data_IF_816676652712
#
_entry.id   IF_816676652712
#
_cell.length_a   1.000
_cell.length_b   1.000
_cell.length_c   1.000
_cell.angle_alpha   90.00
_cell.angle_beta   90.00
_cell.angle_gamma   90.00
#
_symmetry.space_group_name_H-M   'P 1'
#
loop_
_entity.id
_entity.type
_entity.pdbx_description
1 polymer ?
#
# COMPACT_ATOMS: atom_id res chain seq x y z
N UNK A 1 -7.07 1.40 -8.09
CA UNK A 1 -7.15 2.13 -7.16
C UNK A 1 -7.51 1.77 -5.93
N UNK A 2 -7.98 0.79 -5.46
CA UNK A 2 -8.51 0.48 -4.06
C UNK A 2 -7.39 -0.27 -3.75
N UNK A 3 -6.70 -1.02 -4.55
CA UNK A 3 -5.38 -1.26 -4.17
C UNK A 3 -4.19 -0.27 -3.49
N UNK A 4 -4.31 0.66 -4.27
CA UNK A 4 -3.23 1.92 -3.22
C UNK A 4 -3.76 1.83 -1.96
N UNK A 5 -4.94 2.36 -1.96
CA UNK A 5 -5.43 3.06 -0.41
C UNK A 5 -5.41 2.60 0.43
N UNK A 6 -4.94 1.02 0.05
CA UNK A 6 -4.46 -0.27 1.24
C UNK A 6 -3.03 -0.36 1.04
N UNK A 7 -2.49 0.02 0.34
CA UNK A 7 -0.77 -0.37 -0.05
C UNK A 7 0.33 -0.12 1.18
N UNK A 8 0.77 -0.62 2.04
CA UNK A 8 1.48 -0.21 3.12
C UNK A 8 2.69 -1.02 3.16
N UNK A 9 3.99 0.05 3.03
CA UNK A 9 5.35 -0.71 3.08
C UNK A 9 5.53 -1.25 1.50
N UNK A 10 6.93 -0.66 1.40
CA UNK A 10 7.89 -1.17 0.36
C UNK A 10 7.13 -2.61 -0.70
N UNK A 11 6.59 -3.56 -0.14
CA UNK A 11 6.56 -4.94 -0.35
C UNK A 11 5.08 -4.97 -1.60
N UNK A 12 4.39 -3.52 -1.19
CA UNK A 12 3.06 -3.65 -2.07
C UNK A 12 3.92 -2.21 -3.30
N UNK A 13 4.85 -1.71 -3.00
CA UNK A 13 5.18 -0.60 -3.99
C UNK A 13 5.63 -1.49 -5.53
N UNK A 14 6.39 -2.83 -4.83
CA UNK A 14 6.89 -3.89 -5.76
C UNK A 14 5.69 -4.66 -6.01
N UNK A 15 4.67 -5.31 -5.45
CA UNK A 15 4.02 -6.08 -6.30
C UNK A 15 3.15 -5.19 -7.14
N UNK A 16 3.18 -3.94 -7.12
CA UNK A 16 2.29 -2.92 -8.04
C UNK A 16 3.01 -2.91 -9.38
N UNK A 17 4.41 -2.55 -9.41
CA UNK A 17 5.01 -2.42 -10.39
C UNK A 17 5.36 -3.67 -11.15
N UNK A 18 5.41 -5.07 -10.71
CA UNK A 18 6.22 -5.83 -11.62
C UNK A 18 5.19 -6.43 -12.76
N UNK A 19 4.86 -6.88 -13.72
CA UNK A 19 3.87 -7.43 -14.50
C UNK A 19 2.72 -6.25 -14.07
N UNK A 20 2.96 -5.09 -15.13
CA UNK A 20 2.37 -3.90 -14.70
C UNK A 20 0.79 -3.59 -14.83
N UNK A 21 -0.59 -3.39 -14.39
CA UNK A 21 -1.62 -3.35 -15.53
C UNK A 21 -1.77 -1.89 -14.66
N UNK A 22 -2.56 -0.88 -15.99
CA UNK A 22 -3.20 0.05 -15.78
C UNK A 22 -2.32 1.27 -15.03
N UNK A 23 -0.74 0.96 -16.24
CA UNK A 23 0.09 2.19 -15.96
C UNK A 23 0.01 3.61 -15.66
N UNK A 24 -1.27 3.74 -16.47
CA UNK A 24 -1.49 5.23 -16.53
C UNK A 24 -2.69 5.77 -15.17
N UNK A 25 -3.32 4.47 -15.33
CA UNK A 25 -3.46 4.61 -13.18
C UNK A 25 -2.93 4.88 -12.08
N UNK A 26 -1.82 4.45 -12.66
CA UNK A 26 -0.39 4.17 -11.23
C UNK A 26 0.19 5.96 -11.34
N UNK A 27 0.11 6.13 -12.67
CA UNK A 27 1.04 7.59 -12.99
C UNK A 27 -0.22 8.66 -12.44
N UNK A 28 -1.07 8.65 -12.94
CA UNK A 28 -2.37 9.81 -13.10
C UNK A 28 -1.99 9.37 -11.25
N UNK A 29 -2.51 8.46 -10.53
CA UNK A 29 -2.50 8.62 -8.95
C UNK A 29 -1.31 9.30 -8.41
N UNK A 30 -0.08 8.75 -8.63
CA UNK A 30 1.08 10.00 -8.26
C UNK A 30 0.81 11.26 -8.64
N UNK A 31 0.63 11.94 -9.62
CA UNK A 31 0.99 13.10 -9.87
C UNK A 31 -0.29 14.00 -9.32
N UNK A 32 -1.72 13.35 -8.66
CA UNK A 32 -2.68 13.68 -7.91
C UNK A 32 -2.23 14.06 -6.69
N UNK A 33 -1.55 12.64 -5.81
CA UNK A 33 -0.98 12.65 -4.66
C UNK A 33 0.49 13.56 -4.52
N UNK A 34 1.73 14.08 -5.97
CA UNK A 34 2.55 14.46 -4.96
C UNK A 34 3.34 14.97 -6.66
N UNK A 35 2.14 15.55 -7.63
CA UNK A 35 2.81 16.22 -8.50
C UNK A 35 2.96 17.51 -8.57
N UNK A 36 3.66 18.01 -9.73
CA UNK A 36 3.67 19.53 -9.42
C UNK A 36 2.42 20.24 -9.95
N UNK A 37 1.89 21.63 -9.64
CA UNK A 37 0.91 21.79 -10.08
C UNK A 37 0.35 22.08 -11.95
N UNK A 38 1.45 22.06 -12.80
CA UNK A 38 1.38 21.66 -14.16
C UNK A 38 1.26 20.23 -14.66
N UNK A 39 1.56 19.49 -13.49
CA UNK A 39 1.78 17.73 -14.32
C UNK A 39 -0.21 17.62 -14.00
N UNK A 40 -0.74 18.11 -12.97
CA UNK A 40 -1.61 18.34 -12.40
C UNK A 40 -3.06 18.83 -13.53
N UNK A 41 -2.47 19.97 -14.05
CA UNK A 41 -3.16 20.53 -15.09
C UNK A 41 -3.08 19.67 -16.26
N UNK A 42 -2.28 19.16 -16.25
CA UNK A 42 -2.67 18.03 -18.06
C UNK A 42 -3.40 17.20 -17.76
N UNK A 43 -3.59 16.72 -16.45
CA UNK A 43 -4.66 15.38 -15.97
C UNK A 43 -6.12 16.04 -15.94
N UNK A 44 -6.25 17.31 -15.97
CA UNK A 44 -7.67 17.88 -15.35
C UNK A 44 -7.55 18.33 -13.63
N UNK A 45 -6.48 17.90 -13.20
CA UNK A 45 -6.86 17.85 -11.63
C UNK A 45 -6.43 18.99 -11.00
N UNK A 46 -6.13 20.12 -12.19
CA UNK A 46 -5.26 21.65 -11.25
C UNK A 46 -5.66 22.16 -10.38
N UNK A 47 -7.04 22.19 -10.03
CA UNK A 47 -7.26 22.57 -8.43
C UNK A 47 -7.75 21.59 -7.80
N UNK A 48 -7.61 20.30 -7.65
CA UNK A 48 -8.15 18.93 -6.80
C UNK A 48 -7.26 19.29 -5.62
N UNK A 49 -7.82 18.83 -4.12
CA UNK A 49 -7.21 19.24 -3.03
C UNK A 49 -6.88 18.01 -2.60
N UNK A 50 -6.00 18.03 -1.84
CA UNK A 50 -4.63 16.70 -1.81
C UNK A 50 -5.76 15.82 -0.77
N UNK A 51 -6.74 16.35 -0.04
CA UNK A 51 -7.74 15.26 1.21
C UNK A 51 -8.71 14.11 -0.19
N UNK A 52 -8.63 14.68 -1.60
CA UNK A 52 -9.81 14.26 -2.49
C UNK A 52 -8.92 13.18 -2.88
N UNK A 53 -7.49 13.87 -2.83
CA UNK A 53 -6.60 12.94 -3.56
C UNK A 53 -6.08 11.51 -2.46
N UNK A 54 -6.11 11.97 -1.72
CA UNK A 54 -5.99 11.24 -0.07
C UNK A 54 -7.19 9.64 0.03
N UNK A 55 -8.97 10.15 -0.33
CA UNK A 55 -9.92 9.62 0.09
C UNK A 55 -9.94 8.39 -0.88
N UNK A 56 -9.13 8.85 -2.03
CA UNK A 56 -9.12 7.31 -3.22
C UNK A 56 -7.67 6.72 -3.42
N UNK A 57 -7.04 7.41 -2.85
CA UNK A 57 -5.55 6.26 -3.20
C UNK A 57 -4.53 6.34 -2.22
N UNK A 58 -4.54 7.31 -0.65
CA UNK A 58 -3.61 7.41 0.12
C UNK A 58 -4.53 5.95 1.02
N UNK A 59 -3.54 5.07 1.72
CA UNK A 59 -3.62 4.40 3.13
C UNK A 59 -4.00 5.20 4.41
N UNK A 60 -3.66 6.31 4.26
CA UNK A 60 -3.71 7.16 5.49
C UNK A 60 -5.36 7.87 5.68
N UNK A 61 -5.48 8.29 6.77
CA UNK A 61 -6.53 9.39 7.39
C UNK A 61 -5.88 10.53 8.16
N UNK A 62 -6.35 11.35 7.23
CA UNK A 62 -5.82 12.90 8.00
C UNK A 62 -7.40 13.48 8.87
N UNK A 63 -7.32 14.87 8.97
CA UNK A 63 -8.37 15.75 9.39
C UNK A 63 -9.42 15.86 8.83
N UNK A 64 -8.85 16.16 6.76
CA UNK A 64 -9.95 16.17 6.38
C UNK A 64 -10.56 14.58 5.73
N UNK A 65 -9.85 13.66 5.99
CA UNK A 65 -10.25 12.38 5.58
C UNK A 65 -10.63 11.15 6.77
N UNK A 66 -11.75 10.20 6.57
CA UNK A 66 -12.58 9.67 7.22
C UNK A 66 -12.71 8.07 7.03
N UNK A 67 -13.11 7.30 7.88
CA UNK A 67 -13.84 5.77 7.38
C UNK A 67 -14.68 5.72 7.84
N UNK A 68 -16.14 5.39 7.41
CA UNK A 68 -17.04 5.10 7.65
C UNK A 68 -17.85 3.97 7.25
N UNK A 69 -18.42 3.44 8.08
CA UNK A 69 -19.83 2.15 7.82
C UNK A 69 -20.91 2.77 7.32
N UNK A 70 -21.31 2.48 6.25
CA UNK A 70 -22.72 2.52 5.58
C UNK A 70 -24.14 2.28 5.91
N UNK A 71 -23.68 0.54 6.12
CA UNK A 71 -24.39 -0.61 6.08
C UNK A 71 -24.25 -1.47 5.92
N UNK A 72 -23.10 -1.16 4.77
CA UNK A 72 -23.01 -2.55 3.97
C UNK A 72 -20.87 -2.56 3.57
N UNK A 73 -20.65 -1.72 3.44
CA UNK A 73 -18.71 -1.16 3.52
C UNK A 73 -18.65 -0.05 4.09
N UNK A 74 -17.10 -0.47 4.07
CA UNK A 74 -16.54 0.68 5.08
C UNK A 74 -16.34 1.97 3.73
N UNK A 75 -16.68 3.43 3.74
CA UNK A 75 -16.81 4.41 2.74
C UNK A 75 -15.45 5.23 3.02
N UNK A 76 -14.87 5.79 2.55
CA UNK A 76 -13.70 6.82 2.78
C UNK A 76 -14.70 7.61 2.01
N UNK A 77 -14.67 8.82 3.18
CA UNK A 77 -15.01 10.39 3.11
C UNK A 77 -14.51 11.43 3.43
N UNK A 78 -14.52 12.72 2.57
CA UNK A 78 -14.07 13.84 2.93
C UNK A 78 -14.75 14.51 4.28
N UNK A 79 -14.14 15.22 5.55
CA UNK A 79 -14.62 15.57 6.71
C UNK A 79 -13.60 14.60 7.71
N UNK A 80 -14.29 15.14 9.09
CA UNK A 80 -13.99 14.84 10.60
C UNK A 80 -14.58 13.99 10.85
N UNK A 81 -13.76 12.49 11.88
CA UNK A 81 -15.09 11.38 12.02
C UNK A 81 -15.91 11.62 12.95
N UNK A 82 -17.00 11.25 12.81
CA UNK A 82 -17.55 10.99 14.25
C UNK A 82 -17.41 9.41 15.00
N UNK A 83 -16.21 8.85 14.66
CA UNK A 83 -15.89 7.52 15.24
C UNK A 83 -14.71 8.03 15.66
N UNK A 84 -14.97 6.93 17.36
CA UNK A 84 -14.15 6.65 18.16
C UNK A 84 -13.36 5.33 17.91
N UNK A 85 -12.10 5.23 18.59
CA UNK A 85 -11.49 3.71 18.39
C UNK A 85 -11.46 3.42 19.67
N UNK A 86 -12.00 2.27 20.24
CA UNK A 86 -11.21 1.98 21.29
C UNK A 86 -10.25 0.51 21.21
N UNK A 87 -9.21 -0.13 21.98
CA UNK A 87 -8.60 -1.36 21.46
C UNK A 87 -8.43 -2.07 23.04
N UNK A 88 -9.03 -3.30 22.79
CA UNK A 88 -9.36 -3.84 23.98
C UNK A 88 -7.97 -4.74 24.00
N UNK A 89 -7.13 -5.16 25.40
CA UNK A 89 -6.12 -5.63 25.20
C UNK A 89 -6.57 -6.79 26.37
N UNK A 90 -6.41 -8.05 26.11
CA UNK A 90 -7.03 -9.51 26.63
C UNK A 90 -5.43 -9.75 26.86
N UNK A 91 -5.09 -10.55 28.12
CA UNK A 91 -4.02 -10.78 28.26
C UNK A 91 -3.62 -12.21 27.87
N UNK A 92 -3.21 -12.70 26.81
CA UNK A 92 -3.00 -14.25 26.38
C UNK A 92 -2.85 -15.12 27.27
N UNK A 93 -3.61 -16.29 27.63
CA UNK A 93 -3.28 -17.38 28.38
C UNK A 93 -1.91 -18.29 27.70
N UNK A 94 -0.89 -18.58 28.73
CA UNK A 94 0.20 -18.42 28.56
C UNK A 94 0.34 -20.54 28.72
N UNK A 95 -0.11 -21.37 27.61
CA UNK A 95 -0.04 -22.22 27.38
C UNK A 95 1.23 -22.98 26.72
N UNK A 96 1.83 -21.91 26.32
CA UNK A 96 3.22 -23.28 25.12
C UNK A 96 4.53 -22.41 25.92
N UNK A 97 5.52 -24.24 25.93
CA UNK A 97 6.98 -24.00 26.68
C UNK A 97 7.90 -22.86 25.77
N UNK A 98 7.62 -22.73 24.71
CA UNK A 98 8.88 -21.58 23.45
C UNK A 98 8.43 -19.98 24.01
N UNK A 99 6.94 -19.74 24.73
CA UNK A 99 6.77 -18.42 24.94
C UNK A 99 7.53 -17.80 26.29
N UNK A 100 8.01 -18.92 27.09
CA UNK A 100 8.32 -18.86 28.89
C UNK A 100 10.10 -18.90 28.35
N UNK A 101 11.01 -19.22 27.44
CA UNK A 101 12.15 -18.96 27.18
C UNK A 101 12.98 -18.30 26.48
N UNK A 102 11.74 -17.23 25.92
CA UNK A 102 12.16 -15.74 24.82
C UNK A 102 12.10 -14.66 26.06
N UNK A 103 11.11 -14.82 27.27
CA UNK A 103 11.00 -14.03 27.98
C UNK A 103 12.26 -13.73 29.65
N UNK A 104 12.82 -14.84 29.49
CA UNK A 104 13.99 -15.26 30.49
C UNK A 104 15.45 -14.22 29.81
N UNK A 105 15.17 -13.94 28.85
CA UNK A 105 16.35 -13.46 28.47
C UNK A 105 16.25 -12.13 28.71
N UNK A 106 15.08 -11.22 28.87
CA UNK A 106 14.61 -9.54 28.91
C UNK A 106 13.90 -9.41 29.85
N UNK A 107 14.29 -9.93 31.11
CA UNK A 107 13.61 -10.04 32.20
C UNK A 107 13.75 -8.83 32.65
N UNK A 108 13.13 -7.82 32.84
CA UNK A 108 12.61 -6.70 33.92
C UNK A 108 10.90 -7.10 33.55
N UNK A 109 10.46 -8.77 34.36
CA UNK A 109 9.02 -9.26 34.72
C UNK A 109 8.26 -8.19 35.44
N UNK A 110 7.13 -8.36 34.98
CA UNK A 110 5.90 -7.94 36.34
C UNK A 110 6.23 -9.16 37.36
N UNK A 111 5.88 -8.85 38.15
CA UNK A 111 5.43 -9.33 39.69
C UNK A 111 4.01 -10.46 39.53
N UNK A 112 4.17 -11.68 39.92
CA UNK A 112 3.07 -12.70 39.58
C UNK A 112 2.04 -12.87 40.69
N UNK A 113 1.55 -11.60 41.08
CA UNK A 113 0.58 -11.37 41.98
C UNK A 113 -0.70 -10.73 41.50
N UNK A 114 -0.44 -10.14 40.14
CA UNK A 114 -1.52 -9.61 39.61
C UNK A 114 -2.60 -9.87 38.62
N UNK A 115 -4.09 -10.18 39.17
CA UNK A 115 -5.32 -10.69 38.01
C UNK A 115 -4.71 -10.35 36.88
N UNK A 116 -5.09 -10.89 36.10
CA UNK A 116 -5.13 -10.92 34.56
C UNK A 116 -5.87 -9.64 34.19
N UNK A 117 -5.44 -8.45 34.05
CA UNK A 117 -5.93 -7.04 33.96
C UNK A 117 -6.47 -6.77 32.67
N UNK A 118 -7.57 -6.68 32.23
CA UNK A 118 -8.17 -6.27 30.93
C UNK A 118 -7.76 -4.53 30.61
N UNK A 119 -7.01 -4.27 29.73
CA UNK A 119 -6.41 -3.30 29.48
C UNK A 119 -7.50 -2.12 28.31
N UNK A 120 -8.36 -1.25 28.60
CA UNK A 120 -8.60 -0.36 27.94
C UNK A 120 -8.29 0.83 27.40
N UNK A 121 -7.81 0.78 26.24
CA UNK A 121 -6.57 2.15 25.67
C UNK A 121 -8.01 2.86 24.55
N UNK A 122 -8.15 3.94 24.56
CA UNK A 122 -9.11 5.09 23.98
C UNK A 122 -8.10 5.96 23.28
N UNK A 123 -7.72 5.86 22.02
CA UNK A 123 -7.51 7.40 21.25
C UNK A 123 -8.01 8.66 22.05
N UNK A 124 -7.13 9.72 22.57
CA UNK A 124 -7.23 10.91 22.73
C UNK A 124 -7.72 11.55 21.54
N UNK A 125 -6.98 10.90 20.40
CA UNK A 125 -6.56 11.85 19.13
C UNK A 125 -7.60 12.03 18.46
N UNK A 126 -8.26 13.58 17.61
CA UNK A 126 -8.97 13.80 16.79
C UNK A 126 -8.89 13.19 15.56
N UNK A 127 -7.84 12.54 14.96
CA UNK A 127 -8.01 11.95 13.99
C UNK A 127 -8.81 10.92 13.83
N UNK A 128 -9.10 10.47 12.19
CA UNK A 128 -9.61 9.28 12.45
C UNK A 128 -8.82 7.91 12.50
N UNK A 129 -9.57 6.91 12.89
CA UNK A 129 -9.03 5.61 12.66
C UNK A 129 -8.59 5.30 11.39
N UNK A 130 -8.09 4.23 11.40
CA UNK A 130 -8.03 3.65 10.01
C UNK A 130 -8.44 2.14 9.99
N UNK A 131 -9.83 1.78 10.05
CA UNK A 131 -11.05 1.04 10.26
C UNK A 131 -10.52 0.00 9.37
N UNK A 132 -10.16 0.84 7.84
CA UNK A 132 -10.31 -0.64 6.51
C UNK A 132 -8.67 -1.49 6.71
N UNK A 133 -7.59 -1.27 7.27
CA UNK A 133 -6.54 -1.39 7.40
C UNK A 133 -6.48 -2.35 8.88
N UNK A 134 -7.21 -2.16 10.19
CA UNK A 134 -7.12 -2.50 11.10
C UNK A 134 -8.28 -4.23 11.12
N UNK A 135 -9.42 -4.10 10.47
CA UNK A 135 -10.48 -4.79 10.56
C UNK A 135 -10.38 -6.04 9.68
N UNK A 136 -9.32 -6.18 9.02
CA UNK A 136 -8.98 -7.36 8.36
C UNK A 136 -7.48 -7.84 8.68
N UNK A 137 -7.11 -8.90 9.00
CA UNK A 137 -5.63 -9.09 8.98
C UNK A 137 -4.56 -9.53 8.32
N UNK A 138 -4.07 -8.37 7.54
CA UNK A 138 -3.52 -8.63 6.38
C UNK A 138 -2.41 -9.64 6.27
N UNK A 139 -1.91 -10.67 5.83
CA UNK A 139 -0.90 -11.44 5.84
C UNK A 139 0.38 -10.82 5.06
N UNK A 140 0.94 -9.82 5.78
CA UNK A 140 2.37 -9.28 5.36
C UNK A 140 3.01 -10.07 4.44
N UNK A 141 3.20 -11.53 5.01
CA UNK A 141 3.77 -12.66 4.13
C UNK A 141 3.46 -12.67 2.96
N UNK A 142 2.05 -12.67 3.23
CA UNK A 142 1.11 -13.11 1.41
C UNK A 142 2.10 -12.23 0.35
N UNK A 143 1.91 -10.39 1.04
CA UNK A 143 2.35 -9.52 0.06
C UNK A 143 3.62 -9.41 -0.38
N UNK A 144 4.70 -10.04 0.55
CA UNK A 144 6.01 -10.20 0.15
C UNK A 144 6.15 -11.17 -0.45
N UNK A 145 5.60 -12.37 -0.80
CA UNK A 145 5.67 -13.57 -1.50
C UNK A 145 5.15 -13.21 -2.75
N UNK A 146 3.97 -12.54 -2.87
CA UNK A 146 3.80 -12.08 -4.54
C UNK A 146 4.54 -11.02 -4.98
N UNK A 147 5.14 -10.01 -4.26
CA UNK A 147 6.20 -9.05 -4.33
C UNK A 147 7.29 -10.41 -5.28
N UNK A 148 7.60 -10.92 -4.54
CA UNK A 148 9.21 -12.15 -5.19
C UNK A 148 8.45 -12.55 -6.48
N UNK A 149 7.65 -13.42 -5.92
CA UNK A 149 6.80 -14.35 -7.35
C UNK A 149 6.91 -13.39 -8.47
N UNK A 150 6.17 -11.98 -8.24
CA UNK A 150 6.10 -11.38 -9.43
C UNK A 150 7.47 -10.50 -10.30
N UNK A 151 8.60 -10.75 -9.12
CA UNK A 151 10.18 -10.39 -9.81
C UNK A 151 10.28 -11.48 -10.66
N UNK A 152 10.28 -12.60 -9.76
CA UNK A 152 10.72 -13.77 -10.42
C UNK A 152 9.72 -14.27 -11.77
N UNK A 153 8.50 -13.69 -12.29
CA UNK A 153 7.59 -13.79 -13.30
C UNK A 153 8.07 -12.49 -14.28
N UNK A 154 8.47 -11.87 -13.86
CA UNK A 154 9.14 -10.43 -14.91
C UNK A 154 10.35 -10.76 -15.55
N UNK A 155 11.24 -11.31 -14.47
CA UNK A 155 12.50 -11.80 -15.20
C UNK A 155 12.96 -13.17 -15.96
N UNK A 156 11.85 -13.66 -15.69
CA UNK A 156 11.28 -14.96 -16.28
C UNK A 156 10.89 -14.58 -17.54
N UNK A 157 10.05 -13.71 -17.84
CA UNK A 157 9.76 -12.82 -19.16
C UNK A 157 10.03 -12.29 -19.82
N UNK A 158 11.50 -11.97 -19.37
CA UNK A 158 12.74 -11.02 -20.34
C UNK A 158 13.84 -12.37 -20.32
N UNK A 159 14.03 -13.26 -19.85
CA UNK A 159 14.31 -14.03 -20.12
C UNK A 159 14.63 -15.21 -21.47
N UNK A 160 12.89 -15.37 -20.95
CA UNK A 160 12.38 -16.18 -22.34
C UNK A 160 12.63 -15.10 -23.22
N UNK A 161 12.03 -13.74 -23.21
CA UNK A 161 12.29 -12.76 -24.45
C UNK A 161 13.76 -13.07 -25.36
N UNK A 162 14.81 -13.13 -24.23
CA UNK A 162 16.11 -13.30 -25.06
C UNK A 162 16.41 -14.90 -25.56
N UNK A 163 16.53 -15.57 -24.82
CA UNK A 163 16.33 -17.38 -25.63
C UNK A 163 15.69 -17.39 -27.02
N UNK A 164 14.31 -16.28 -26.81
CA UNK A 164 13.68 -16.71 -27.85
C UNK A 164 14.08 -16.12 -29.19
N UNK A 165 14.81 -14.79 -29.06
CA UNK A 165 15.69 -13.76 -29.80
C UNK A 165 17.48 -14.26 -30.15
N UNK A 166 17.61 -14.85 -29.13
CA UNK A 166 19.64 -15.56 -29.24
C UNK A 166 19.25 -16.79 -28.89
N UNK A 167 18.92 -17.63 -29.36
CA UNK A 167 18.56 -19.20 -29.35
C UNK A 167 18.90 -19.71 -30.27
N UNK A 168 19.84 -19.97 -30.93
CA UNK A 168 19.34 -20.19 -31.92
C UNK A 168 18.42 -22.02 -32.70
N UNK A 169 18.47 -23.02 -31.19
CA UNK A 169 17.35 -23.80 -30.88
C UNK A 169 15.86 -23.43 -30.79
N UNK A 170 15.59 -22.20 -30.52
CA UNK A 170 14.45 -21.35 -29.93
C UNK A 170 14.39 -20.17 -30.64
N UNK A 171 14.83 -20.29 -31.90
CA UNK A 171 14.93 -18.81 -32.78
C UNK A 171 13.41 -18.87 -33.80
N UNK A 172 12.14 -18.81 -32.92
CA UNK A 172 10.98 -19.00 -33.52
C UNK A 172 11.22 -17.69 -34.92
N UNK A 173 11.42 -17.77 -36.06
CA UNK A 173 10.71 -16.87 -37.08
C UNK A 173 9.42 -16.43 -36.58
N UNK A 174 9.60 -15.10 -37.24
CA UNK A 174 8.13 -14.27 -37.54
C UNK A 174 7.32 -15.08 -38.25
N UNK A 175 6.71 -13.97 -38.17
CA UNK A 175 5.56 -14.81 -39.26
C UNK A 175 5.82 -14.17 -41.18
N UNK A 176 5.72 -15.53 -41.61
CA UNK A 176 6.54 -14.78 -42.87
C UNK A 176 8.49 -15.40 -43.03
N UNK A 177 8.76 -16.23 -42.12
CA UNK A 177 10.11 -16.66 -41.78
C UNK A 177 10.82 -15.09 -41.96
N UNK A 178 10.74 -13.84 -41.27
CA UNK A 178 11.35 -13.14 -41.32
C UNK A 178 12.09 -13.06 -40.05
N UNK A 179 13.29 -13.07 -39.96
CA UNK A 179 14.88 -13.01 -38.48
C UNK A 179 13.48 -11.44 -37.55
N UNK A 180 13.64 -12.26 -36.31
CA UNK A 180 13.62 -11.08 -35.35
C UNK A 180 14.57 -10.40 -34.90
N UNK A 181 14.27 -8.75 -34.92
CA UNK A 181 14.81 -7.76 -35.24
C UNK A 181 15.80 -7.80 -34.17
N UNK A 182 17.00 -7.04 -34.50
CA UNK A 182 18.59 -6.94 -33.69
C UNK A 182 17.90 -5.91 -32.55
N UNK A 183 17.56 -5.27 -32.73
CA UNK A 183 16.89 -4.10 -31.88
C UNK A 183 15.14 -4.76 -30.58
N UNK A 184 14.66 -5.65 -30.80
CA UNK A 184 13.76 -6.02 -30.82
C UNK A 184 13.93 -5.99 -29.04
N UNK A 185 14.70 -7.29 -28.70
CA UNK A 185 15.15 -7.69 -27.48
C UNK A 185 15.48 -6.33 -26.54
N UNK A 186 16.70 -5.65 -26.71
CA UNK A 186 17.20 -4.78 -26.17
C UNK A 186 16.08 -3.30 -25.78
N UNK A 187 15.01 -2.90 -27.22
CA UNK A 187 13.95 -2.32 -26.53
C UNK A 187 13.19 -2.95 -25.70
N UNK A 188 12.51 -3.98 -25.57
CA UNK A 188 11.78 -4.95 -24.36
C UNK A 188 12.12 -4.69 -23.53
N UNK A 189 13.54 -5.37 -23.45
CA UNK A 189 14.27 -5.23 -21.58
C UNK A 189 14.40 -3.63 -21.53
N UNK A 190 14.70 -2.89 -21.92
CA UNK A 190 15.10 -1.81 -21.89
C UNK A 190 13.89 -0.99 -21.25
N UNK A 191 12.94 -1.02 -22.32
CA UNK A 191 11.41 -0.45 -21.93
C UNK A 191 10.92 -0.97 -20.67
N UNK A 192 11.05 -2.28 -20.39
CA UNK A 192 10.65 -2.68 -19.13
C UNK A 192 11.17 -2.10 -18.06
N UNK A 193 12.83 -2.60 -17.79
CA UNK A 193 13.15 -1.69 -16.88
C UNK A 193 13.13 -0.15 -16.20
N UNK A 194 12.71 0.75 -17.76
CA UNK A 194 12.51 1.99 -17.51
C UNK A 194 10.98 1.89 -17.12
N UNK A 195 9.54 1.22 -17.36
CA UNK A 195 8.86 1.01 -16.80
C UNK A 195 8.68 0.51 -15.59
N UNK A 196 9.31 -0.53 -15.00
CA UNK A 196 9.25 -0.79 -13.72
C UNK A 196 9.77 0.53 -12.81
N UNK A 197 10.86 0.83 -13.03
CA UNK A 197 11.33 2.00 -12.32
C UNK A 197 10.82 2.96 -12.44
N UNK A 198 10.34 3.85 -13.28
CA UNK A 198 8.78 4.28 -13.20
C UNK A 198 7.80 4.39 -12.38
N UNK A 199 7.18 2.77 -12.72
CA UNK A 199 5.94 2.48 -11.28
C UNK A 199 6.48 2.09 -10.27
N UNK A 200 7.68 2.05 -9.92
CA UNK A 200 8.27 2.40 -8.52
C UNK A 200 8.27 3.30 -7.63
N UNK A 201 8.98 4.45 -8.78
CA UNK A 201 9.01 5.97 -8.32
C UNK A 201 7.58 6.34 -8.25
N UNK A 202 6.80 5.89 -8.87
CA UNK A 202 4.81 6.39 -8.39
C UNK A 202 4.69 6.16 -7.36
N UNK A 203 5.00 4.84 -6.95
CA UNK A 203 4.61 4.13 -5.48
C UNK A 203 5.28 4.71 -4.68
N UNK A 204 6.60 4.70 -4.57
CA UNK A 204 7.25 5.19 -3.10
C UNK A 204 6.80 6.90 -3.39
N UNK A 205 6.42 7.68 -3.83
CA UNK A 205 5.65 9.02 -4.40
C UNK A 205 4.64 9.03 -3.54
N UNK A 206 3.46 7.78 -3.57
CA UNK A 206 2.48 7.97 -2.96
C UNK A 206 2.92 7.80 -1.70
N UNK A 207 3.61 6.47 -1.37
CA UNK A 207 3.73 5.88 0.03
C UNK A 207 4.70 6.64 0.48
N UNK A 208 5.27 7.43 0.77
CA UNK A 208 6.26 8.60 1.23
C UNK A 208 5.11 9.99 1.79
N UNK A 209 3.88 9.95 1.43
CA UNK A 209 3.14 10.72 1.52
C UNK A 209 1.67 10.01 2.61
N UNK A 210 2.61 8.79 3.53
CA UNK A 210 1.83 7.94 4.67
C UNK A 210 2.92 8.23 5.57
N UNK A 211 2.49 7.94 6.79
CA UNK A 211 3.23 7.44 8.11
C UNK A 211 2.74 6.39 8.45
N UNK A 212 3.13 5.53 8.97
CA UNK A 212 2.92 4.17 9.17
C UNK A 212 3.21 4.09 10.56
N UNK A 213 2.61 3.52 11.53
CA UNK A 213 2.82 2.91 12.91
C UNK A 213 2.01 1.99 13.19
N UNK A 214 3.11 0.54 13.20
CA UNK A 214 2.42 -0.43 14.11
C UNK A 214 2.74 -1.04 14.97
N UNK A 215 1.67 -1.06 15.75
CA UNK A 215 2.07 -0.81 17.65
C UNK A 215 1.73 -2.49 17.84
N UNK A 216 2.39 -2.83 18.25
CA UNK A 216 2.49 -4.42 19.15
C UNK A 216 2.17 -4.76 20.43
N UNK A 217 0.27 -5.24 20.38
CA UNK A 217 0.64 -5.48 22.05
C UNK A 217 1.52 -6.81 22.22
N UNK A 218 2.16 -6.15 23.36
CA UNK A 218 3.17 -7.64 24.53
C UNK A 218 2.39 -7.98 25.15
N UNK A 219 2.18 -9.76 24.64
CA UNK A 219 1.90 -10.66 26.20
C UNK A 219 -0.05 -10.53 26.09
N UNK A 220 -0.82 -9.40 25.33
CA UNK A 220 -1.62 -9.52 24.92
C UNK A 220 -2.35 -9.19 23.47
N UNK A 221 -3.38 -9.76 23.36
CA UNK A 221 -4.74 -9.91 22.38
C UNK A 221 -5.50 -8.60 21.66
N UNK A 222 -5.18 -8.02 21.20
CA UNK A 222 -5.68 -6.53 20.65
C UNK A 222 -7.06 -7.01 20.06
N UNK A 223 -7.96 -6.27 20.53
CA UNK A 223 -9.35 -6.79 20.07
C UNK A 223 -10.38 -4.75 19.55
N UNK A 224 -9.62 -4.37 18.45
CA UNK A 224 -10.13 -2.67 18.20
C UNK A 224 -11.71 -2.86 18.00
N UNK A 225 -12.01 -1.97 18.47
CA UNK A 225 -13.19 -1.83 18.54
C UNK A 225 -13.96 0.03 18.12
N UNK A 226 -14.78 -0.04 17.09
CA UNK A 226 -14.68 1.50 16.61
C UNK A 226 -16.62 1.50 16.58
N UNK A 227 -16.68 2.57 17.63
CA UNK A 227 -18.23 3.54 17.76
C UNK A 227 -18.23 4.62 16.99
N UNK A 228 -19.18 4.52 15.94
CA UNK A 228 -19.70 5.64 14.59
C UNK A 228 -20.80 6.09 15.44
N UNK A 229 -21.12 7.56 15.47
CA UNK A 229 -22.33 8.60 15.69
C UNK A 229 -22.76 8.43 14.31
N UNK A 230 -24.26 8.64 14.61
CA UNK A 230 -24.67 9.37 13.61
C UNK A 230 -24.28 10.63 13.15
N UNK A 231 -23.88 11.10 11.73
CA UNK A 231 -23.35 12.39 11.36
C UNK A 231 -23.82 12.11 9.69
N UNK A 232 -23.64 13.28 9.27
CA UNK A 232 -23.64 13.50 7.69
C UNK A 232 -22.17 14.26 7.36
N UNK A 233 -21.46 13.51 6.51
CA UNK A 233 -20.26 13.67 6.17
C UNK A 233 -20.55 13.64 4.02
N UNK A 234 -20.29 14.73 4.09
CA UNK A 234 -20.31 15.07 2.16
C UNK A 234 -21.87 15.03 2.40
N UNK A 235 -22.16 14.65 1.41
CA UNK A 235 -23.61 14.16 0.92
C UNK A 235 -24.65 12.90 1.47
N UNK A 236 -23.80 12.27 2.53
CA UNK A 236 -24.00 11.13 2.43
C UNK A 236 -24.05 11.40 4.52
N UNK A 237 -25.55 10.37 4.63
CA UNK A 237 -25.98 10.25 6.33
C UNK A 237 -25.83 9.10 6.76
N UNK A 238 -24.55 8.73 7.70
CA UNK A 238 -24.05 7.97 8.35
C UNK A 238 -24.95 7.51 9.66
N UNK A 239 -25.63 6.11 9.78
CA UNK A 239 -26.23 6.04 10.72
C UNK A 239 -25.53 5.59 12.19
N UNK A 240 -25.58 5.55 13.75
CA UNK A 240 -24.93 4.70 14.54
C UNK A 240 -24.50 3.52 14.47
N UNK A 241 -22.81 2.83 14.70
CA UNK A 241 -22.56 1.53 14.58
C UNK A 241 -21.52 1.63 15.50
N UNK A 242 -21.65 0.06 16.06
CA UNK A 242 -20.48 -0.54 17.04
C UNK A 242 -19.97 -1.32 16.03
N UNK A 243 -18.50 -1.21 15.35
CA UNK A 243 -18.25 -2.14 14.42
C UNK A 243 -16.86 -2.90 15.08
N UNK A 244 -16.56 -3.97 15.17
CA UNK A 244 -15.82 -5.26 15.40
C UNK A 244 -14.90 -5.77 14.71
N UNK A 245 -13.85 -6.15 15.39
CA UNK A 245 -13.01 -7.23 14.67
C UNK A 245 -13.66 -8.52 15.01
N UNK A 246 -13.41 -9.35 14.49
CA UNK A 246 -13.63 -11.25 14.67
C UNK A 246 -12.59 -12.04 15.15
N UNK A 247 -11.28 -11.16 14.83
CA UNK A 247 -9.90 -11.93 15.49
C UNK A 247 -9.10 -10.98 15.89
N UNK A 248 -8.53 -11.46 17.04
CA UNK A 248 -7.07 -10.75 17.44
C UNK A 248 -6.18 -10.54 16.57
N UNK A 249 -5.88 -8.96 17.15
CA UNK A 249 -4.73 -8.74 16.59
C UNK A 249 -3.51 -8.52 16.78
N UNK A 250 -2.45 -9.01 16.08
CA UNK A 250 -1.21 -9.44 16.00
C UNK A 250 -0.40 -8.13 16.25
N UNK A 251 -0.86 -6.96 15.63
CA UNK A 251 -0.31 -5.54 15.50
C UNK A 251 -1.62 -4.78 14.96
N UNK A 252 -1.85 -3.34 15.38
CA UNK A 252 -2.47 -2.52 14.98
C UNK A 252 -1.34 -0.87 13.95
N UNK A 253 -2.31 -1.01 12.75
CA UNK A 253 -1.86 -0.18 12.09
C UNK A 253 -2.31 1.39 11.90
N UNK A 254 -1.80 2.46 12.22
CA UNK A 254 -1.94 3.40 12.27
C UNK A 254 -1.31 4.17 11.09
N UNK A 255 -2.01 4.77 10.31
CA UNK A 255 -1.30 5.59 8.73
C UNK A 255 -1.97 6.66 9.03
N UNK A 256 -1.22 7.62 9.04
CA UNK A 256 -1.70 8.96 8.77
C UNK A 256 -0.93 9.80 8.06
N UNK A 257 -1.59 11.16 7.42
CA UNK A 257 -0.60 11.75 6.74
C UNK A 257 0.22 12.58 6.82
N UNK A 258 1.45 12.22 6.04
CA UNK A 258 2.66 12.99 6.76
C UNK A 258 2.98 14.15 6.84
N UNK A 259 3.08 15.12 7.74
CA UNK A 259 3.17 16.60 7.94
C UNK A 259 5.07 16.97 7.61
N UNK A 260 5.63 16.06 8.12
CA UNK A 260 6.82 16.02 7.71
C UNK A 260 7.45 14.87 7.02
N UNK A 261 8.20 15.55 5.84
CA UNK A 261 8.99 14.31 4.90
C UNK A 261 10.25 14.00 5.22
N UNK A 262 10.23 12.91 6.15
CA UNK A 262 11.04 12.06 6.93
C UNK A 262 11.67 11.37 5.51
N UNK A 263 13.23 12.19 5.54
CA UNK A 263 14.29 11.42 4.44
C UNK A 263 14.83 10.06 4.56
N UNK A 264 13.96 9.12 5.17
CA UNK A 264 14.68 7.76 5.04
C UNK A 264 14.70 6.91 3.20
N UNK A 265 16.27 6.96 3.55
CA UNK A 265 16.40 6.22 1.79
C UNK A 265 15.49 4.80 1.92
N UNK A 266 14.78 5.15 1.00
CA UNK A 266 13.94 4.00 0.30
C UNK A 266 14.91 2.94 -0.52
N UNK A 267 14.54 1.99 -0.47
CA UNK A 267 15.05 0.86 -1.33
C UNK A 267 15.08 0.75 -2.55
N UNK A 268 13.92 2.21 -3.09
CA UNK A 268 13.84 2.60 -4.65
C UNK A 268 14.49 3.51 -5.04
N UNK A 269 14.83 4.38 -3.82
CA UNK A 269 15.62 5.48 -4.32
C UNK A 269 16.92 4.94 -4.65
N UNK A 270 17.34 3.93 -4.02
CA UNK A 270 18.73 2.95 -4.21
C UNK A 270 18.72 2.37 -5.85
N UNK A 271 17.92 1.37 -6.35
CA UNK A 271 17.22 1.24 -7.41
C UNK A 271 17.74 2.43 -8.67
N UNK A 272 16.72 3.12 -8.26
CA UNK A 272 16.29 4.54 -9.41
C UNK A 272 18.51 5.14 -9.19
N UNK A 273 18.83 5.39 -8.06
CA UNK A 273 20.92 5.86 -8.37
C UNK A 273 21.35 4.26 -9.31
N UNK A 274 20.88 3.54 -9.03
CA UNK A 274 21.70 1.62 -10.19
C UNK A 274 21.10 2.24 -11.39
N UNK A 275 19.81 2.10 -11.86
CA UNK A 275 19.23 2.16 -13.30
C UNK A 275 19.11 3.73 -13.86
N UNK A 276 19.26 4.68 -13.36
CA UNK A 276 19.11 5.80 -14.04
C UNK A 276 20.43 6.52 -14.10
N UNK A 277 21.24 6.39 -13.02
CA UNK A 277 22.69 7.15 -12.83
C UNK A 277 23.65 6.34 -12.96
N UNK A 278 23.58 4.79 -12.64
CA UNK A 278 25.00 4.31 -13.25
C UNK A 278 25.48 4.26 -14.61
N UNK A 279 24.47 4.10 -15.39
CA UNK A 279 24.62 3.90 -16.96
C UNK A 279 25.35 5.06 -17.37
N UNK A 280 24.67 5.95 -16.27
CA UNK A 280 25.38 7.75 -16.59
C UNK A 280 26.55 8.26 -16.04
N UNK A 281 27.59 7.42 -15.44
CA UNK A 281 28.57 7.83 -15.45
C UNK A 281 29.83 8.92 -16.30
N UNK A 282 28.80 8.89 -17.38
CA UNK A 282 29.68 9.84 -18.24
C UNK A 282 29.27 11.55 -17.48
N UNK A 283 28.16 11.36 -16.56
CA UNK A 283 27.17 12.40 -16.05
C UNK A 283 28.11 12.66 -14.36
N UNK A 284 29.19 11.65 -14.46
CA UNK A 284 29.83 12.29 -12.82
C UNK A 284 30.67 13.26 -13.06
N UNK A 285 31.03 14.29 -14.82
CA UNK A 285 30.90 15.53 -14.56
C UNK A 285 30.47 15.93 -14.17
N UNK A 286 28.86 16.25 -14.33
CA UNK A 286 27.85 16.85 -13.74
C UNK A 286 27.82 17.05 -12.22
N UNK A 287 28.59 16.09 -11.72
CA UNK A 287 27.87 15.70 -10.51
C UNK A 287 28.86 16.96 -9.28
N UNK A 288 30.02 17.10 -9.63
CA UNK A 288 30.91 18.22 -9.27
C UNK A 288 30.56 19.46 -9.30
N UNK A 289 29.25 19.55 -10.20
CA UNK A 289 28.56 21.09 -9.76
C UNK A 289 27.27 21.08 -8.80
N UNK A 290 27.35 19.82 -8.15
CA UNK A 290 26.16 19.95 -7.16
C UNK A 290 26.43 20.05 -6.20
N UNK A 291 27.48 19.85 -5.56
CA UNK A 291 27.96 19.67 -4.17
C UNK A 291 28.42 21.21 -3.65
N UNK A 292 27.68 21.90 -3.51
CA UNK A 292 27.93 23.14 -3.01
C UNK A 292 26.15 23.57 -2.38
N UNK A 293 25.88 23.13 -1.16
CA UNK A 293 25.01 23.93 -0.04
C UNK A 293 23.43 23.97 -0.62
N UNK A 294 22.58 23.46 0.45
CA UNK A 294 21.49 23.42 0.10
C UNK A 294 20.52 23.43 1.20
N UNK A 295 20.17 24.13 1.89
CA UNK A 295 19.42 24.73 2.95
C UNK A 295 18.00 24.15 3.28
N UNK A 296 17.71 23.69 3.82
CA UNK A 296 16.00 23.35 4.49
C UNK A 296 14.79 23.93 4.04
N UNK A 297 14.75 24.32 2.18
CA UNK A 297 13.12 24.47 1.82
C UNK A 297 12.90 23.73 0.65
N UNK A 298 13.47 22.32 -0.01
CA UNK A 298 13.96 21.45 -1.38
C UNK A 298 12.83 20.50 -1.06
N UNK A 299 12.29 19.86 0.27
CA UNK A 299 11.76 18.73 0.02
C UNK A 299 10.58 18.68 -0.50
N UNK A 300 9.75 19.54 -0.89
CA UNK A 300 8.17 19.93 -1.94
C UNK A 300 8.77 19.28 -3.02
N UNK A 301 9.99 19.72 -3.36
CA UNK A 301 10.34 20.34 -4.53
C UNK A 301 11.58 18.76 -5.11
N UNK A 302 11.64 18.01 -4.34
CA UNK A 302 12.13 16.84 -4.53
C UNK A 302 11.30 15.66 -4.56
N UNK A 303 10.08 15.59 -3.82
CA UNK A 303 8.95 14.91 -4.57
C UNK A 303 8.11 15.28 -5.85
N UNK A 304 8.27 16.48 -5.94
CA UNK A 304 7.57 16.87 -7.35
C UNK A 304 8.44 16.44 -8.40
N UNK A 305 9.79 16.89 -8.21
CA UNK A 305 10.71 16.13 -8.96
C UNK A 305 10.71 14.53 -9.41
N UNK A 306 10.58 13.64 -8.15
CA UNK A 306 10.47 12.16 -8.34
C UNK A 306 8.95 11.84 -9.25
N UNK A 307 7.73 12.39 -9.03
CA UNK A 307 6.51 12.40 -9.65
C UNK A 307 7.20 12.50 -11.24
N UNK A 308 7.51 13.70 -11.61
CA UNK A 308 8.00 14.13 -12.63
C UNK A 308 8.99 12.65 -13.41
N UNK A 309 9.97 12.81 -13.01
CA UNK A 309 10.92 11.65 -13.32
C UNK A 309 9.72 9.74 -13.58
N UNK A 310 8.87 9.58 -12.72
CA UNK A 310 8.60 8.76 -12.44
C UNK A 310 7.20 8.04 -13.44
N UNK A 311 6.74 9.70 -14.13
CA UNK A 311 5.75 9.69 -15.21
C UNK A 311 6.19 9.67 -16.08
N UNK A 312 7.74 10.12 -16.57
CA UNK A 312 8.41 10.22 -17.53
C UNK A 312 8.61 8.92 -18.21
N UNK A 313 9.36 8.31 -17.14
CA UNK A 313 10.41 7.02 -17.32
C UNK A 313 8.65 5.66 -17.96
N UNK A 314 7.78 5.97 -16.91
CA UNK A 314 6.71 4.95 -17.03
C UNK A 314 6.36 5.28 -18.20
N UNK A 315 6.05 6.38 -18.75
CA UNK A 315 5.57 6.45 -20.05
C UNK A 315 6.40 6.04 -21.22
N UNK A 316 7.87 6.35 -21.04
CA UNK A 316 8.58 6.22 -21.90
C UNK A 316 8.84 4.80 -22.44
N UNK A 317 9.31 4.31 -20.97
CA UNK A 317 9.59 2.67 -20.52
C UNK A 317 8.47 1.95 -21.21
N UNK A 318 6.91 2.12 -21.28
CA UNK A 318 5.94 1.51 -21.82
C UNK A 318 5.81 1.60 -23.41
N UNK A 319 6.42 2.71 -23.76
CA UNK A 319 6.48 3.32 -25.46
C UNK A 319 7.77 2.37 -25.95
N UNK A 320 8.82 2.38 -25.56
CA UNK A 320 9.77 1.42 -25.73
C UNK A 320 9.70 0.03 -25.55
N UNK A 321 8.86 -0.59 -24.47
CA UNK A 321 8.78 -1.89 -24.76
C UNK A 321 7.55 -2.05 -25.45
N UNK A 322 6.92 -1.37 -25.86
CA UNK A 322 5.90 -1.67 -27.04
C UNK A 322 6.34 -1.82 -28.46
N UNK A 323 7.07 -1.11 -28.40
CA UNK A 323 8.11 -1.08 -29.97
C UNK A 323 8.53 -2.42 -29.98
N UNK A 324 9.54 -2.55 -28.66
CA UNK A 324 10.13 -4.04 -29.25
C UNK A 324 9.20 -5.12 -28.75
N UNK A 325 8.60 -5.38 -28.48
CA UNK A 325 7.51 -6.62 -28.07
C UNK A 325 6.76 -6.31 -29.74
N UNK A 326 6.26 -5.44 -30.22
CA UNK A 326 5.85 -5.59 -31.42
C UNK A 326 6.99 -6.37 -32.63
N UNK A 327 8.22 -6.27 -32.19
CA UNK A 327 9.09 -6.64 -33.63
C UNK A 327 9.49 -8.22 -33.01
N UNK A 328 9.05 -8.72 -31.47
CA UNK A 328 9.55 -10.04 -30.97
C UNK A 328 8.09 -11.03 -31.72
N UNK A 329 8.49 -12.31 -31.77
CA UNK A 329 7.64 -13.26 -31.86
C UNK A 329 6.44 -12.94 -31.08
N UNK A 330 5.38 -13.05 -31.10
CA UNK A 330 3.93 -13.42 -30.63
C UNK A 330 4.01 -14.21 -29.39
N UNK A 331 5.18 -15.36 -29.21
CA UNK A 331 4.69 -16.10 -28.06
C UNK A 331 5.25 -15.03 -27.17
N UNK A 332 6.23 -14.53 -27.23
CA UNK A 332 6.54 -13.09 -25.79
C UNK A 332 5.46 -12.45 -25.26
N UNK A 333 4.74 -12.21 -26.49
CA UNK A 333 3.18 -11.15 -26.14
C UNK A 333 2.50 -12.01 -25.17
N UNK A 334 2.47 -13.21 -25.44
CA UNK A 334 1.07 -14.39 -24.67
C UNK A 334 1.93 -14.48 -23.37
N UNK A 335 3.03 -14.83 -23.30
CA UNK A 335 4.22 -15.29 -21.44
C UNK A 335 3.98 -13.57 -21.24
N UNK A 336 4.23 -12.49 -21.40
CA UNK A 336 4.35 -11.27 -21.30
C UNK A 336 2.32 -11.06 -20.28
N UNK A 337 1.36 -11.32 -21.00
CA UNK A 337 0.13 -11.40 -21.01
C UNK A 337 -0.35 -12.26 -20.22
N UNK A 338 0.42 -13.81 -20.03
CA UNK A 338 -0.02 -14.43 -18.87
C UNK A 338 0.70 -14.52 -17.55
N UNK A 339 2.21 -13.57 -17.51
CA UNK A 339 2.33 -12.93 -16.45
C UNK A 339 1.14 -11.78 -15.82
N UNK A 340 1.01 -10.73 -16.63
CA UNK A 340 -0.10 -9.77 -16.10
C UNK A 340 -1.03 -10.37 -15.50
N UNK A 341 -1.73 -11.15 -16.11
CA UNK A 341 -3.04 -12.03 -15.38
C UNK A 341 -2.88 -13.03 -14.24
N UNK A 342 -1.70 -13.43 -14.39
CA UNK A 342 -1.53 -14.47 -13.05
C UNK A 342 -1.31 -13.03 -11.94
N UNK A 343 -0.28 -12.05 -11.89
CA UNK A 343 -0.25 -11.10 -11.19
C UNK A 343 -1.38 -10.29 -10.79
N UNK A 344 -2.55 -10.09 -11.97
CA UNK A 344 -3.78 -9.47 -11.35
C UNK A 344 -4.22 -10.57 -10.82
N UNK A 345 -4.36 -11.67 -10.70
CA UNK A 345 -5.10 -12.43 -9.73
C UNK A 345 -4.42 -12.77 -8.42
N UNK A 346 -3.16 -12.26 -8.38
CA UNK A 346 -2.26 -12.59 -7.24
C UNK A 346 -2.63 -11.22 -6.80
N UNK A 347 -2.44 -9.71 -6.87
CA UNK A 347 -3.36 -8.83 -6.22
C UNK A 347 -4.66 -8.69 -5.91
N UNK A 348 -5.42 -9.60 -6.48
CA UNK A 348 -7.01 -9.64 -6.34
C UNK A 348 -6.92 -10.95 -5.16
N UNK A 349 -6.14 -11.89 -4.90
CA UNK A 349 -6.36 -12.72 -3.39
C UNK A 349 -5.91 -12.01 -2.61
N UNK A 350 -4.67 -11.30 -2.88
CA UNK A 350 -3.77 -10.83 -1.20
C UNK A 350 -5.19 -10.09 -0.86
N UNK A 351 -6.01 -9.69 -1.49
CA UNK A 351 -7.24 -8.28 -0.98
C UNK A 351 -8.12 -8.98 -0.78
N UNK A 352 -8.60 -10.17 -0.74
CA UNK A 352 -9.41 -10.57 -0.96
C UNK A 352 -10.79 -10.79 0.37
N UNK A 353 -9.75 -10.48 1.35
CA UNK A 353 -10.38 -10.01 2.41
C UNK A 353 -11.33 -8.49 3.10
N UNK A 354 -10.81 -7.64 2.10
CA UNK A 354 -11.81 -6.14 1.88
C UNK A 354 -13.11 -6.78 1.73
N UNK A 355 -13.26 -7.50 0.96
CA UNK A 355 -14.52 -7.74 -0.13
C UNK A 355 -15.48 -8.57 1.37
N UNK A 356 -15.07 -9.27 2.39
CA UNK A 356 -15.65 -9.33 3.86
C UNK A 356 -15.99 -7.87 4.55
N UNK A 357 -17.12 -8.47 4.91
CA UNK A 357 -18.01 -7.21 5.43
C UNK A 357 -17.53 -7.33 7.04
N UNK A 358 -17.08 -6.25 7.71
CA UNK A 358 -17.42 -6.28 9.23
C UNK A 358 -18.66 -7.01 9.75
N UNK A 359 -18.37 -7.49 11.20
CA UNK A 359 -19.41 -7.75 11.99
C UNK A 359 -19.56 -5.97 12.68
N UNK A 360 -21.07 -5.35 12.00
CA UNK A 360 -21.22 -4.30 12.43
C UNK A 360 -22.95 -4.23 12.91
N UNK A 361 -22.94 -3.73 14.15
CA UNK A 361 -24.29 -3.53 14.78
C UNK A 361 -25.19 -2.57 15.30
N UNK A 362 -26.39 -2.22 14.73
CA UNK A 362 -26.97 -0.62 14.21
C UNK A 362 -26.90 -0.32 15.97
N UNK A 363 -26.45 0.69 16.06
CA UNK A 363 -27.11 1.43 17.79
C UNK A 363 -28.19 2.34 17.91
N UNK A 364 -28.99 2.38 18.73
CA UNK A 364 -29.59 4.05 19.03
C UNK A 364 -28.41 4.58 19.39
N UNK A 365 -29.87 6.10 18.31
CA UNK A 365 -28.39 7.42 18.22
C UNK A 365 -28.55 7.58 19.98
N UNK A 366 -27.41 8.44 20.14
CA UNK A 366 -26.74 8.98 21.59
C UNK A 366 -26.89 8.15 22.61
N UNK A 367 -26.85 6.55 22.25
CA UNK A 367 -26.51 5.93 23.24
C UNK A 367 -25.33 4.56 23.17
N UNK A 368 -24.74 5.34 21.79
CA UNK A 368 -23.49 4.53 21.56
C UNK A 368 -22.47 4.14 23.03
N UNK A 369 -21.98 5.13 23.61
CA UNK A 369 -21.19 4.44 24.69
C UNK A 369 -21.59 3.74 25.43
N UNK A 370 -23.01 3.83 26.05
CA UNK A 370 -24.03 2.94 26.74
C UNK A 370 -23.78 1.54 26.41
N UNK A 371 -24.38 1.14 24.93
CA UNK A 371 -23.76 -0.18 24.63
C UNK A 371 -22.58 -0.60 24.62
N UNK A 372 -21.33 0.25 24.45
CA UNK A 372 -19.82 -0.19 24.51
C UNK A 372 -19.93 -0.60 26.26
N UNK A 373 -20.19 0.17 26.90
CA UNK A 373 -19.90 -0.47 28.63
C UNK A 373 -20.79 -1.51 28.64
N UNK A 374 -22.44 -1.80 28.13
CA UNK A 374 -22.82 -2.93 28.43
C UNK A 374 -22.21 -4.16 27.70
N UNK A 375 -21.75 -3.64 26.53
CA UNK A 375 -20.74 -5.12 25.28
C UNK A 375 -19.95 -5.37 26.31
N UNK A 376 -18.77 -4.57 27.02
CA UNK A 376 -17.82 -4.54 27.77
C UNK A 376 -18.23 -5.48 29.14
N UNK A 377 -19.42 -5.05 30.15
CA UNK A 377 -19.40 -5.47 31.11
C UNK A 377 -20.24 -6.83 31.08
N UNK A 378 -20.72 -7.04 30.00
CA UNK A 378 -21.80 -8.59 29.42
C UNK A 378 -22.66 -8.78 29.70
N UNK A 379 -23.30 -7.21 30.05
CA UNK A 379 -24.93 -7.35 30.31
C UNK A 379 -25.75 -7.29 29.71
N UNK A 380 -25.07 -7.23 27.86
CA UNK A 380 -26.51 -7.68 26.80
C UNK A 380 -26.24 -9.05 26.29
N UNK A 381 -26.93 -10.30 26.41
CA UNK A 381 -26.79 -10.82 26.40
C UNK A 381 -26.71 -11.15 24.67
N UNK A 382 -25.62 -12.15 24.29
CA UNK A 382 -25.24 -12.53 23.46
C UNK A 382 -25.46 -11.46 22.16
N UNK A 383 -23.96 -11.61 20.75
CA UNK A 383 -23.56 -13.24 20.49
C UNK A 383 -21.81 -12.94 21.12
N UNK A 384 -21.76 -14.39 21.29
CA UNK A 384 -20.83 -15.43 21.38
C UNK A 384 -19.24 -15.00 20.84
N UNK A 385 -18.22 -14.08 22.13
CA UNK A 385 -17.05 -14.71 22.29
C UNK A 385 -16.62 -16.28 21.91
N UNK A 386 -15.26 -16.01 21.71
CA UNK A 386 -15.00 -17.73 20.75
C UNK A 386 -14.97 -18.93 21.48
N UNK A 387 -15.98 -20.00 21.41
CA UNK A 387 -15.91 -21.09 21.30
C UNK A 387 -14.69 -21.71 20.22
#
# INVERSE_FOLDING_TARGET
>A
MQYMSQATGWADSFTLAMAPLGILTIVVSAIRVGGPSWLKAIIGRARENLAAAEVELMSSTSEDVCELWNGSEIVRSLGSPPVREFIILIPKYRNDAKDIELDNLNSSAPNPETPPKVIIIYNESTSAPNISLNIHSQKRAEVRAAAVIGTFLQLGVLIYAGFATYYHTLRFPKEDNRPVSNYAFPCTASGTILLVTGLLLCADVVEKRTVEEARKPIGYEAYPIWVQRQATVGDQVFRSFGIFSNTPRKEILTSSRNPKTSTELSLVDGIVRVVCYLPLQVVELFKKALNKKTSSSTESSVQSSKTTLGSFLSISGYVVQFVGLRDMHWSVSIVQLGAVVFMTAARAAIRRGLAVPPKAQSLFQEFELEWLASAIAGTDGSPSGPE
#
